data_IF_990734501569
#
_entry.id   IF_990734501569
#
_cell.length_a   1.000
_cell.length_b   1.000
_cell.length_c   1.000
_cell.angle_alpha   90.00
_cell.angle_beta   90.00
_cell.angle_gamma   90.00
#
_symmetry.space_group_name_H-M   'P 1'
#
loop_
_entity.id
_entity.type
_entity.pdbx_description
1 polymer ?
#
# COMPACT_ATOMS: atom_id res chain seq x y z
N UNK A 1 14.91 0.39 12.38
CA UNK A 1 15.32 -0.88 11.20
C UNK A 1 14.69 -0.04 9.96
N UNK A 2 15.07 0.24 8.78
CA UNK A 2 14.05 0.74 7.66
C UNK A 2 13.57 -0.57 6.96
N UNK A 3 11.73 -0.16 7.67
CA UNK A 3 11.39 -1.41 6.97
C UNK A 3 11.56 -0.95 5.51
N UNK A 4 11.70 -2.37 4.35
CA UNK A 4 11.43 -1.82 3.36
C UNK A 4 10.02 -2.73 2.57
N UNK A 5 9.19 -1.90 2.03
CA UNK A 5 7.69 -2.53 0.90
C UNK A 5 8.25 -4.04 0.71
N UNK A 6 7.73 -5.32 1.22
CA UNK A 6 7.73 -6.09 0.52
C UNK A 6 6.84 -6.24 -0.10
N UNK A 7 7.19 -6.98 -1.90
CA UNK A 7 6.58 -7.17 -2.75
C UNK A 7 5.77 -8.52 -2.55
N UNK A 8 4.29 -9.11 -2.94
CA UNK A 8 3.57 -9.81 -2.49
C UNK A 8 3.49 -10.53 -3.66
N UNK A 9 2.93 -9.67 -4.57
CA UNK A 9 2.67 -9.88 -6.02
C UNK A 9 3.23 -8.93 -7.07
N UNK A 10 3.09 -9.30 -8.52
CA UNK A 10 3.54 -8.08 -9.41
C UNK A 10 2.75 -6.86 -9.22
N UNK A 11 2.93 -5.59 -9.28
CA UNK A 11 2.57 -4.86 -8.89
C UNK A 11 1.60 -4.35 -7.13
N UNK A 12 2.11 -5.44 -6.55
CA UNK A 12 1.16 -5.26 -5.11
C UNK A 12 2.08 -5.72 -4.40
N UNK A 13 2.82 -4.89 -3.46
CA UNK A 13 3.44 -4.54 -2.39
C UNK A 13 2.52 -4.14 -0.88
N UNK A 14 3.51 -5.16 -0.05
CA UNK A 14 3.24 -4.46 1.68
C UNK A 14 4.14 -3.67 2.45
N UNK A 15 3.44 -3.04 2.95
CA UNK A 15 4.51 -1.99 3.68
C UNK A 15 3.46 -1.08 4.59
N UNK A 16 4.12 -1.23 6.20
CA UNK A 16 3.47 -0.71 7.30
C UNK A 16 2.30 -1.22 7.21
N UNK A 17 2.16 -2.22 7.29
CA UNK A 17 0.58 -2.39 7.80
C UNK A 17 -0.64 -2.51 6.07
N UNK A 18 -0.16 -2.10 5.47
CA UNK A 18 -1.13 -1.45 4.05
C UNK A 18 -0.39 -2.04 2.85
N UNK A 19 -1.39 -2.24 1.65
CA UNK A 19 -1.32 -2.63 0.69
C UNK A 19 -1.05 -1.78 -0.49
N UNK A 20 -0.02 -0.94 -1.55
CA UNK A 20 -0.06 -0.63 -2.49
C UNK A 20 0.28 -1.34 -3.71
N UNK A 21 -1.09 -1.26 -4.08
CA UNK A 21 -1.76 -1.36 -5.53
C UNK A 21 -1.47 -0.63 -6.84
N UNK A 22 -0.29 -1.17 -7.94
CA UNK A 22 -0.10 -0.61 -9.14
C UNK A 22 -1.32 -0.85 -10.31
N UNK A 23 -2.14 0.33 -10.42
CA UNK A 23 -3.03 0.23 -11.28
C UNK A 23 -2.23 0.42 -12.88
N UNK A 24 -3.11 -0.08 -14.26
CA UNK A 24 -3.09 0.31 -15.31
C UNK A 24 -3.62 1.36 -16.03
N UNK A 25 -4.33 2.04 -15.63
CA UNK A 25 -5.24 2.93 -15.95
C UNK A 25 -4.42 4.50 -16.10
N UNK A 26 -4.73 4.81 -17.57
CA UNK A 26 -3.95 5.91 -17.98
C UNK A 26 -4.05 7.05 -17.24
N UNK A 27 -5.47 7.36 -16.93
CA UNK A 27 -6.22 8.31 -16.43
C UNK A 27 -5.89 8.67 -14.82
N UNK A 28 -5.21 7.69 -14.36
CA UNK A 28 -5.43 7.46 -12.64
C UNK A 28 -4.63 7.52 -11.88
N UNK A 29 -4.30 7.93 -11.05
CA UNK A 29 -3.23 7.53 -9.97
C UNK A 29 -2.60 6.56 -9.91
N UNK A 30 -1.25 6.33 -11.04
CA UNK A 30 -0.88 4.47 -11.12
C UNK A 30 -1.04 4.00 -9.47
N UNK A 31 -0.98 4.41 -8.44
CA UNK A 31 -0.68 3.60 -7.53
C UNK A 31 -1.63 3.81 -6.16
N UNK A 32 -2.54 2.74 -5.71
CA UNK A 32 -3.47 3.04 -4.56
C UNK A 32 -3.20 2.32 -3.96
N UNK A 33 -3.28 3.16 -2.05
CA UNK A 33 -2.96 2.51 -0.77
C UNK A 33 -4.22 1.99 -0.53
N UNK A 34 -4.06 0.73 0.21
CA UNK A 34 -5.28 0.30 0.97
C UNK A 34 -5.02 -0.36 2.79
N UNK A 35 -5.46 -0.03 3.62
CA UNK A 35 -5.25 -1.04 5.25
C UNK A 35 -5.14 -2.78 4.86
N UNK A 36 -4.21 -3.12 5.50
CA UNK A 36 -4.26 -4.60 5.39
C UNK A 36 -5.03 -4.81 6.54
N UNK A 37 -6.57 -4.54 6.15
CA UNK A 37 -7.75 -5.40 7.26
C UNK A 37 -8.54 -5.91 6.31
N UNK A 38 -9.82 -6.79 7.03
CA UNK A 38 -10.61 -7.96 6.31
C UNK A 38 -11.12 -6.87 5.28
N UNK A 39 -11.17 -5.76 4.84
CA UNK A 39 -12.47 -4.73 4.35
C UNK A 39 -11.65 -3.91 3.37
N UNK A 40 -10.37 -4.37 3.43
CA UNK A 40 -9.42 -3.72 2.64
C UNK A 40 -9.28 -2.51 2.19
N UNK A 41 -9.31 -1.23 3.23
CA UNK A 41 -9.91 0.17 3.84
C UNK A 41 -8.91 1.40 2.37
N UNK A 42 -9.94 1.65 1.49
CA UNK A 42 -8.97 2.37 0.78
C UNK A 42 -8.01 3.51 1.45
N UNK A 43 -7.18 4.18 1.53
CA UNK A 43 -6.42 5.29 2.06
C UNK A 43 -5.98 6.36 1.29
N UNK A 44 -5.74 5.91 0.02
CA UNK A 44 -5.57 7.17 -1.15
C UNK A 44 -5.00 6.97 -2.46
N UNK A 45 -4.95 7.24 -3.46
CA UNK A 45 -4.27 7.28 -4.45
C UNK A 45 -3.52 8.27 -4.76
N UNK A 46 -2.11 7.72 -5.34
CA UNK A 46 -1.15 9.13 -5.65
C UNK A 46 -0.52 8.03 -7.14
N UNK A 47 1.07 9.28 -7.62
CA UNK A 47 1.20 9.11 -8.89
C UNK A 47 2.62 8.43 -8.62
N UNK A 48 3.11 8.48 -7.26
CA UNK A 48 4.60 8.17 -7.24
C UNK A 48 4.50 6.94 -6.01
N UNK A 49 5.74 6.22 -6.03
CA UNK A 49 5.29 5.38 -5.22
C UNK A 49 6.26 5.50 -3.70
N UNK A 50 7.01 6.97 -4.13
CA UNK A 50 7.45 7.43 -2.72
C UNK A 50 6.15 7.91 -1.83
N UNK A 51 5.25 8.43 -2.68
CA UNK A 51 3.98 9.21 -1.93
C UNK A 51 3.34 7.87 -1.64
N UNK A 52 3.07 6.75 -2.07
CA UNK A 52 2.11 5.35 -1.41
C UNK A 52 3.13 4.99 0.01
N UNK A 53 4.39 4.95 -0.19
CA UNK A 53 5.17 4.86 1.12
C UNK A 53 4.82 5.58 2.19
N UNK A 54 4.93 7.04 1.83
CA UNK A 54 4.48 8.20 3.02
C UNK A 54 2.89 7.78 3.09
N UNK A 55 2.19 7.37 2.66
CA UNK A 55 0.88 7.29 2.69
C UNK A 55 0.20 5.98 3.53
N UNK A 56 1.09 4.76 3.34
CA UNK A 56 1.64 3.80 4.27
C UNK A 56 2.08 4.18 5.59
N UNK A 57 2.90 4.86 5.97
CA UNK A 57 3.31 5.60 7.65
C UNK A 57 2.69 5.95 7.82
N UNK A 58 1.86 7.29 7.66
CA UNK A 58 0.88 7.87 8.28
C UNK A 58 -0.17 6.95 8.20
N UNK A 59 -0.34 5.98 7.68
CA UNK A 59 -2.21 4.70 8.04
C UNK A 59 -1.22 3.94 8.53
N UNK A 60 0.01 3.50 9.35
CA UNK A 60 0.70 2.30 9.62
C UNK A 60 -0.69 1.41 10.35
N UNK A 61 -0.93 0.27 9.96
CA UNK A 61 -1.67 -0.85 10.58
C UNK A 61 -0.65 -2.09 11.64
N UNK A 62 -1.11 -1.92 12.51
CA UNK A 62 -0.29 -2.48 13.84
C UNK A 62 -1.15 -3.86 13.58
N UNK A 63 -2.37 -3.89 13.54
CA UNK A 63 -3.20 -5.29 13.45
C UNK A 63 -3.35 -5.86 11.96
N UNK A 64 -2.26 -6.35 11.86
CA UNK A 64 -2.13 -6.90 10.42
C UNK A 64 -2.89 -7.98 10.05
N UNK A 65 -4.14 -7.98 9.37
CA UNK A 65 -4.66 -9.14 9.18
C UNK A 65 -4.31 -10.48 8.41
N UNK A 66 -3.62 -10.03 7.46
CA UNK A 66 -2.65 -11.22 6.97
C UNK A 66 -1.22 -10.94 7.55
N UNK A 67 -0.87 -12.16 7.99
CA UNK A 67 0.60 -12.00 8.46
C UNK A 67 1.74 -12.61 7.37
N UNK A 68 2.62 -12.27 6.96
CA UNK A 68 3.00 -12.60 5.42
C UNK A 68 4.65 -12.53 5.89
#
# INVERSE_FOLDING_TARGET
MAISPKQIEVGEWLYYGCFIQKQVNIILPPFVVFKNNKAQTHIGTCYTFTEAKKLCILNEVKEQYLEF
#
